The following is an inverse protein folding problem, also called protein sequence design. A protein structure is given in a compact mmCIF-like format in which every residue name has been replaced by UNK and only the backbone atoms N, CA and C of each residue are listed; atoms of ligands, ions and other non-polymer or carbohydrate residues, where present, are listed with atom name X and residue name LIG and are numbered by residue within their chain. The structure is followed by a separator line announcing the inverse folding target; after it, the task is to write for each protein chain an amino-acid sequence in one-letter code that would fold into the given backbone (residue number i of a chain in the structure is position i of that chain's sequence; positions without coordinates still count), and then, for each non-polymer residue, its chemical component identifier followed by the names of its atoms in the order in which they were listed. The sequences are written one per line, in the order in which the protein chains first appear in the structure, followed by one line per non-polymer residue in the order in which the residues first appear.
data_IF_527747756020
#
_entry.id   IF_527747756020
#
_cell.length_a   1.000
_cell.length_b   1.000
_cell.length_c   1.000
_cell.angle_alpha   90.00
_cell.angle_beta   90.00
_cell.angle_gamma   90.00
#
_symmetry.space_group_name_H-M   'P 1'
#
loop_
_entity.id
_entity.type
_entity.pdbx_description
1 polymer ?
#
# COMPACT_ATOMS: atom_id res chain seq x y z
N UNK A 1 -5.04 7.18 -7.58
CA UNK A 1 -5.00 5.79 -7.74
C UNK A 1 -3.76 5.26 -8.83
N UNK A 2 -4.31 5.46 -10.17
CA UNK A 2 -3.91 5.33 -11.49
C UNK A 2 -1.92 5.57 -11.15
N UNK A 3 -1.73 6.50 -10.95
CA UNK A 3 -0.42 7.04 -10.78
C UNK A 3 0.37 5.98 -10.02
N UNK A 4 0.38 5.91 -8.95
CA UNK A 4 0.73 4.77 -7.98
C UNK A 4 0.76 3.39 -8.53
N UNK A 5 -0.62 3.16 -9.08
CA UNK A 5 -0.38 2.26 -9.89
C UNK A 5 0.87 1.64 -11.13
N UNK A 6 1.00 2.57 -11.67
CA UNK A 6 1.98 2.98 -12.79
C UNK A 6 3.60 2.66 -12.36
N UNK A 7 3.60 3.57 -11.24
CA UNK A 7 4.64 3.23 -10.88
C UNK A 7 5.28 1.95 -9.60
N UNK A 8 4.22 1.29 -9.37
CA UNK A 8 4.34 -0.19 -8.58
C UNK A 8 4.79 -1.00 -9.67
N UNK A 9 4.04 -1.14 -11.08
CA UNK A 9 4.22 -1.79 -12.18
C UNK A 9 5.55 -1.49 -12.93
N UNK A 10 5.88 -0.38 -12.80
CA UNK A 10 7.72 -0.35 -13.17
C UNK A 10 8.10 -0.98 -12.74
N UNK A 11 7.93 -1.87 -11.61
CA UNK A 11 9.10 -1.81 -10.37
C UNK A 11 8.83 -3.78 -10.83
N UNK A 12 8.16 -4.04 -11.13
CA UNK A 12 7.69 -5.75 -11.30
C UNK A 12 8.01 -6.14 -12.31
N UNK A 13 7.90 -7.34 -12.32
CA UNK A 13 7.91 -8.58 -13.62
C UNK A 13 6.36 -8.74 -14.00
N UNK A 14 6.09 -7.73 -14.91
CA UNK A 14 4.64 -7.96 -15.01
C UNK A 14 4.08 -9.12 -15.88
N UNK A 15 4.92 -10.19 -16.10
CA UNK A 15 4.74 -11.06 -16.87
C UNK A 15 4.38 -12.61 -15.74
N UNK A 16 4.70 -12.01 -14.39
CA UNK A 16 4.85 -12.55 -13.27
C UNK A 16 3.47 -12.43 -12.57
N UNK A 17 2.30 -13.25 -13.00
CA UNK A 17 1.03 -13.25 -11.68
C UNK A 17 1.33 -12.65 -10.54
N UNK A 18 2.39 -13.51 -9.85
CA UNK A 18 2.12 -13.03 -8.51
C UNK A 18 2.44 -11.82 -7.77
N UNK A 19 3.56 -11.41 -8.93
CA UNK A 19 4.16 -9.92 -8.70
C UNK A 19 2.96 -8.74 -8.87
N UNK A 20 1.82 -9.15 -10.18
CA UNK A 20 1.14 -8.29 -10.70
C UNK A 20 0.13 -8.11 -9.48
N UNK A 21 -0.47 -9.72 -8.65
CA UNK A 21 -1.18 -9.65 -7.47
C UNK A 21 -0.93 -8.87 -6.55
N UNK A 22 0.43 -8.67 -6.17
CA UNK A 22 0.63 -8.09 -4.89
C UNK A 22 0.71 -6.72 -5.28
N UNK A 23 0.76 -6.08 -6.65
CA UNK A 23 0.44 -4.58 -7.00
C UNK A 23 -1.14 -4.29 -6.76
N UNK A 24 -2.19 -5.21 -7.31
CA UNK A 24 -3.44 -4.95 -6.96
C UNK A 24 -3.73 -5.02 -5.56
N UNK A 25 -3.21 -5.75 -5.08
CA UNK A 25 -3.61 -5.79 -3.73
C UNK A 25 -2.59 -4.92 -2.43
N UNK A 26 -1.78 -4.26 -2.88
CA UNK A 26 -1.38 -3.26 -2.38
C UNK A 26 -2.09 -1.85 -2.78
N UNK A 27 -2.33 -1.62 -3.91
CA UNK A 27 -3.33 -0.61 -4.49
C UNK A 27 -4.89 -0.78 -3.25
N UNK A 28 -5.61 -1.78 -3.78
CA UNK A 28 -6.93 -2.17 -3.10
C UNK A 28 -6.74 -1.89 -0.82
N UNK A 29 -5.56 -2.39 -0.66
CA UNK A 29 -5.31 -1.93 0.72
C UNK A 29 -5.18 -0.39 1.18
N UNK A 30 -4.32 0.53 0.58
CA UNK A 30 -4.62 1.68 0.04
C UNK A 30 -6.00 2.33 0.55
N UNK A 31 -6.96 1.64 -0.86
CA UNK A 31 -8.08 2.24 -0.84
C UNK A 31 -8.97 1.98 0.52
N UNK A 32 -8.47 0.56 0.91
CA UNK A 32 -9.05 0.44 2.41
C UNK A 32 -8.97 1.28 3.63
N UNK A 33 -7.24 1.68 3.48
CA UNK A 33 -6.96 2.44 4.84
C UNK A 33 -7.14 4.31 4.28
N UNK A 34 -7.46 4.31 3.34
CA UNK A 34 -8.92 6.06 3.02
C UNK A 34 -9.70 6.14 3.34
N UNK A 35 -10.51 4.76 2.89
CA UNK A 35 -11.88 4.54 3.13
C UNK A 35 -12.21 4.46 4.91
N UNK A 36 -11.41 3.94 5.60
CA UNK A 36 -11.05 4.17 7.05
C UNK A 36 -10.89 5.22 7.67
N UNK A 37 -10.37 5.75 6.95
CA UNK A 37 -9.81 7.60 7.68
C UNK A 37 -11.23 8.00 7.67
N UNK A 38 -12.01 8.11 6.04
CA UNK A 38 -13.22 8.86 6.09
C UNK A 38 -14.67 7.73 7.15
N UNK A 39 -14.20 7.25 7.44
CA UNK A 39 -15.49 6.42 8.61
C UNK A 39 -14.92 6.98 9.96
N UNK A 40 -13.62 7.02 10.31
CA UNK A 40 -13.33 7.52 11.69
C UNK A 40 -13.58 9.39 11.53
N UNK A 41 -13.52 9.80 10.44
CA UNK A 41 -13.52 11.87 9.91
C UNK A 41 -15.20 11.66 10.66
N UNK A 42 -15.92 10.75 10.24
CA UNK A 42 -16.97 11.15 10.01
C UNK A 42 -17.88 10.58 11.23
N UNK A 43 -17.58 9.39 11.82
CA UNK A 43 -18.03 9.06 13.20
C UNK A 43 -17.43 9.55 14.56
N UNK A 44 -15.85 10.06 14.15
CA UNK A 44 -15.28 9.84 15.49
C UNK A 44 -14.54 9.29 15.76
N UNK A 45 -13.20 9.83 16.83
CA UNK A 45 -12.61 8.45 17.20
C UNK A 45 -13.31 7.14 18.28
N UNK A 46 -13.78 7.98 18.91
CA UNK A 46 -14.96 7.21 19.46
C UNK A 46 -16.34 7.07 19.40
N UNK A 47 -17.04 6.02 19.20
CA UNK A 47 -18.53 6.31 18.95
C UNK A 47 -19.23 5.33 20.16
N UNK A 48 -20.37 5.73 20.22
CA UNK A 48 -21.51 5.33 21.33
C UNK A 48 -22.44 4.23 20.85
N UNK A 49 -22.22 3.25 21.86
CA UNK A 49 -22.93 1.99 21.52
C UNK A 49 -24.11 1.92 22.62
N UNK A 50 -25.09 1.80 22.09
CA UNK A 50 -26.66 1.84 22.99
C UNK A 50 -26.82 0.27 23.06
N UNK A 51 -27.22 -0.37 24.13
CA UNK A 51 -27.50 -1.42 24.19
C UNK A 51 -28.41 -1.72 25.27
N UNK A 52 -29.65 -2.08 24.98
CA UNK A 52 -31.13 -1.80 25.79
C UNK A 52 -31.09 -0.48 26.69
N UNK A 53 -31.08 -0.37 27.75
CA UNK A 53 -30.90 1.23 28.71
C UNK A 53 -29.49 1.49 28.67
N UNK A 54 -28.34 1.02 28.19
CA UNK A 54 -26.93 1.53 28.56
C UNK A 54 -26.36 2.03 27.34
N UNK A 55 -25.73 2.70 27.63
CA UNK A 55 -25.17 3.71 26.83
C UNK A 55 -23.41 3.64 27.18
N UNK A 56 -22.25 3.14 26.35
CA UNK A 56 -20.87 3.18 26.32
C UNK A 56 -20.29 3.57 25.16
N UNK A 57 -18.72 4.78 25.57
CA UNK A 57 -18.12 5.17 24.59
C UNK A 57 -17.40 3.98 24.12
N UNK A 58 -17.12 3.69 23.25
CA UNK A 58 -16.34 2.39 23.01
C UNK A 58 -15.18 3.35 21.86
N UNK A 59 -13.45 2.85 21.41
CA UNK A 59 -12.85 2.80 20.58
C UNK A 59 -13.67 2.48 18.70
N UNK A 60 -13.66 3.41 18.14
CA UNK A 60 -14.19 3.36 16.86
C UNK A 60 -13.28 2.05 16.09
N UNK A 61 -14.20 0.90 15.69
CA UNK A 61 -13.72 -0.14 14.89
C UNK A 61 -12.62 -0.32 13.86
N UNK A 62 -13.40 1.38 13.22
CA UNK A 62 -12.29 1.24 12.30
C UNK A 62 -11.12 1.66 12.67
N UNK A 63 -10.68 2.72 13.50
CA UNK A 63 -9.17 2.76 14.32
C UNK A 63 -8.72 1.26 14.18
N UNK A 64 -9.01 0.48 14.86
CA UNK A 64 -7.95 -1.14 15.28
C UNK A 64 -8.18 -1.63 13.85
N UNK A 65 -9.01 -1.20 12.77
CA UNK A 65 -8.79 -1.73 11.19
C UNK A 65 -8.18 -1.10 10.60
N UNK A 66 -7.75 -0.07 10.62
CA UNK A 66 -6.41 0.97 10.02
C UNK A 66 -5.56 0.48 10.14
N UNK A 67 -5.10 0.34 11.70
CA UNK A 67 -3.53 -0.05 12.17
C UNK A 67 -3.35 -1.57 11.77
N UNK A 68 -4.50 -2.18 11.36
CA UNK A 68 -4.19 -3.94 11.28
C UNK A 68 -3.55 -3.57 9.42
N UNK A 69 -4.42 -2.78 8.62
CA UNK A 69 -4.11 -2.27 7.18
C UNK A 69 -2.79 -1.74 6.95
N UNK A 70 -2.46 -0.91 8.09
CA UNK A 70 -1.50 -0.22 8.05
C UNK A 70 -0.26 -0.88 7.96
N UNK A 71 -0.06 -2.59 8.87
CA UNK A 71 0.53 -3.52 9.33
C UNK A 71 0.88 -4.26 8.32
N UNK A 72 -0.12 -4.76 7.32
CA UNK A 72 -0.41 -5.46 6.19
C UNK A 72 0.61 -4.48 4.69
N UNK A 73 0.17 -3.18 5.01
CA UNK A 73 1.16 -2.36 3.66
C UNK A 73 2.66 -2.09 4.11
N UNK A 74 2.62 -1.89 5.38
CA UNK A 74 4.58 -1.94 5.22
C UNK A 74 5.30 -3.41 4.82
N UNK A 75 4.08 -4.18 5.83
CA UNK A 75 5.03 -5.57 5.10
C UNK A 75 4.84 -5.92 3.30
N UNK A 76 4.20 -5.76 2.80
CA UNK A 76 4.27 -5.13 1.63
C UNK A 76 5.26 -4.07 0.85
N UNK A 77 5.66 -3.15 1.61
CA UNK A 77 6.56 -2.06 0.95
C UNK A 77 8.04 -2.53 1.49
N UNK A 78 8.35 -3.66 1.87
CA UNK A 78 9.38 -4.49 2.64
C UNK A 78 9.31 -5.10 0.96
N UNK A 79 8.52 -5.60 0.21
CA UNK A 79 9.09 -5.89 -1.40
C UNK A 79 9.20 -4.77 -2.32
N UNK A 80 8.28 -4.15 -2.19
CA UNK A 80 8.55 -3.19 -3.24
C UNK A 80 9.87 -2.04 -3.06
N UNK A 81 10.52 -2.12 -1.50
CA UNK A 81 11.70 -1.67 -1.81
C UNK A 81 12.58 -2.63 -2.23
N UNK A 82 12.73 -4.00 -1.79
CA UNK A 82 13.45 -4.80 -2.97
C UNK A 82 13.51 -4.40 -4.41
N UNK A 83 12.20 -3.97 -4.77
CA UNK A 83 12.12 -3.79 -6.28
C UNK A 83 12.56 -3.02 -7.16
N UNK A 84 12.44 -2.04 -5.83
CA UNK A 84 13.32 -0.65 -6.30
C UNK A 84 14.36 -0.82 -6.61
N UNK A 85 15.53 -1.51 -5.27
CA UNK A 85 16.96 -1.51 -5.86
C UNK A 85 17.08 -2.07 -6.64
N UNK A 86 16.29 -3.40 -6.88
CA UNK A 86 16.49 -4.15 -7.93
C UNK A 86 16.18 -3.30 -9.48
N UNK A 87 15.38 -2.84 -9.57
CA UNK A 87 14.65 -1.58 -10.67
C UNK A 87 16.38 -0.40 -11.15
N UNK A 88 16.37 -0.08 -10.06
CA UNK A 88 17.74 1.19 -9.84
C UNK A 88 19.39 0.57 -10.19
N UNK A 89 19.36 -0.56 -10.01
CA UNK A 89 20.80 -1.57 -10.62
C UNK A 89 20.49 -1.84 -11.26
N UNK A 90 19.46 -2.28 -12.64
CA UNK A 90 19.25 -2.42 -13.88
C UNK A 90 19.47 -1.18 -14.75
N UNK A 91 19.10 -0.31 -14.30
CA UNK A 91 18.96 1.83 -14.73
C UNK A 91 20.65 1.33 -14.83
N UNK A 92 21.06 1.33 -13.85
CA UNK A 92 22.63 2.29 -13.00
C UNK A 92 23.44 1.11 -14.55
N UNK A 93 23.76 -0.41 -14.91
CA UNK A 93 24.25 -1.20 -15.48
C UNK A 93 23.34 -0.43 -17.37
N UNK A 94 22.82 -0.74 -17.69
CA UNK A 94 22.07 -0.59 -18.90
C UNK A 94 22.93 1.36 -19.38
N UNK A 95 23.46 2.26 -18.35
CA UNK A 95 23.82 3.30 -18.68
C UNK A 95 25.22 3.40 -18.56
N UNK A 96 25.98 2.00 -18.31
CA UNK A 96 26.88 2.06 -18.35
C UNK A 96 27.98 1.32 -19.33
N UNK A 97 26.48 0.09 -20.24
CA UNK A 97 26.93 0.09 -21.43
C UNK A 97 27.13 1.04 -22.54
N UNK A 98 26.23 1.89 -22.57
CA UNK A 98 25.60 2.93 -23.71
C UNK A 98 26.82 3.82 -23.80
N UNK A 99 28.10 3.96 -22.92
CA UNK A 99 29.39 4.67 -22.39
C UNK A 99 30.09 4.22 -23.54
N UNK A 100 30.54 2.51 -23.15
CA UNK A 100 31.34 1.53 -23.76
C UNK A 100 31.44 1.26 -25.12
N UNK A 101 30.18 1.38 -25.54
CA UNK A 101 29.70 1.27 -27.23
C UNK A 101 30.35 2.12 -28.16
N UNK A 102 30.10 3.75 -27.15
CA UNK A 102 30.80 4.79 -28.20
C UNK A 102 32.47 5.57 -27.97
N UNK A 103 33.16 4.58 -27.38
CA UNK A 103 34.77 4.56 -27.30
C UNK A 103 35.43 3.52 -28.14
#
# INVERSE_FOLDING_TARGET
MEKLKRELRLLIDEDNEIEVEKVDRYLNLVSIFYDLDKSIKDKGVMVETVNANQTFLKENPAVTAKTKVNASLLKLDVFFDKKREEYEAKMAKSNEIDEEDFT
#
